data_IF_949174678925
#
_entry.id   IF_949174678925
#
_cell.length_a   1.000
_cell.length_b   1.000
_cell.length_c   1.000
_cell.angle_alpha   90.00
_cell.angle_beta   90.00
_cell.angle_gamma   90.00
#
_symmetry.space_group_name_H-M   'P 1'
#
loop_
_entity.id
_entity.type
_entity.pdbx_description
1 polymer ?
#
# COMPACT_ATOMS: atom_id res chain seq x y z
N UNK A 1 16.83 0.41 -5.94
CA UNK A 1 16.60 1.59 -7.24
C UNK A 1 15.14 2.45 -6.43
N UNK A 2 15.44 3.38 -6.86
CA UNK A 2 14.04 4.29 -6.31
C UNK A 2 12.83 3.78 -7.19
N UNK A 3 11.71 3.65 -6.71
CA UNK A 3 10.34 3.14 -7.00
C UNK A 3 9.79 4.02 -7.59
N UNK A 4 9.30 4.16 -9.08
CA UNK A 4 8.83 4.84 -9.91
C UNK A 4 7.69 5.88 -9.42
N UNK A 5 7.53 7.19 -9.47
CA UNK A 5 6.47 7.81 -8.96
C UNK A 5 5.09 7.81 -10.13
N UNK A 6 4.73 7.09 -10.64
CA UNK A 6 3.79 6.28 -11.89
C UNK A 6 2.95 5.20 -10.27
N UNK A 7 3.82 4.86 -9.10
CA UNK A 7 3.02 3.68 -7.92
C UNK A 7 2.26 4.66 -7.16
N UNK A 8 2.45 5.93 -7.07
CA UNK A 8 1.72 6.74 -5.42
C UNK A 8 2.03 8.13 -6.19
N UNK A 9 1.06 8.58 -5.72
CA UNK A 9 0.69 10.28 -5.70
C UNK A 9 1.41 11.20 -4.90
N UNK A 10 1.42 10.57 -3.30
CA UNK A 10 2.65 11.08 -2.62
C UNK A 10 3.17 10.43 -1.94
N UNK A 11 4.36 10.91 -1.25
CA UNK A 11 4.83 10.31 -0.02
C UNK A 11 4.06 10.22 1.42
N UNK A 12 3.54 9.16 2.05
CA UNK A 12 2.95 9.17 3.26
C UNK A 12 4.10 8.85 4.61
N UNK A 13 4.02 9.87 5.20
CA UNK A 13 5.01 9.32 6.68
C UNK A 13 3.98 8.63 7.60
N UNK A 14 4.92 7.31 8.05
CA UNK A 14 4.45 6.52 9.10
C UNK A 14 4.95 6.66 10.35
N UNK A 15 4.43 7.15 11.30
CA UNK A 15 4.69 7.11 12.61
C UNK A 15 4.27 5.48 13.31
N UNK A 16 6.16 5.01 12.61
CA UNK A 16 6.39 3.68 13.30
C UNK A 16 6.14 3.33 14.69
N UNK A 17 6.27 2.24 14.80
CA UNK A 17 6.40 2.08 16.20
C UNK A 17 7.94 2.07 16.58
N UNK A 18 7.86 2.30 18.29
CA UNK A 18 9.46 2.42 18.54
C UNK A 18 10.31 4.08 17.61
N UNK A 19 9.83 4.93 17.77
CA UNK A 19 10.26 6.05 17.02
C UNK A 19 11.49 5.67 15.79
N UNK A 20 11.06 5.36 15.23
CA UNK A 20 11.63 3.94 13.94
C UNK A 20 10.48 5.22 12.35
N UNK A 21 10.53 6.66 12.26
CA UNK A 21 9.93 6.80 11.22
C UNK A 21 10.23 6.10 10.34
N UNK A 22 9.19 5.57 9.41
CA UNK A 22 8.98 4.85 7.61
C UNK A 22 8.06 5.80 6.79
N UNK A 23 8.09 5.61 6.04
CA UNK A 23 7.41 6.04 4.71
C UNK A 23 6.92 4.98 3.87
N UNK A 24 5.88 5.45 3.61
CA UNK A 24 4.42 4.77 1.84
C UNK A 24 4.78 5.47 1.14
N UNK A 25 4.77 4.68 -0.44
CA UNK A 25 3.95 5.77 -1.59
C UNK A 25 2.54 5.04 -1.15
N UNK A 26 1.54 6.41 -1.06
CA UNK A 26 0.07 6.76 -1.14
C UNK A 26 -0.44 7.04 -1.85
N UNK A 27 -1.25 5.94 -2.96
CA UNK A 27 -2.07 6.82 -3.78
C UNK A 27 -3.72 6.41 -3.14
N UNK A 28 -4.66 7.23 -3.69
CA UNK A 28 -6.30 7.06 -3.41
C UNK A 28 -6.82 7.28 -4.48
N UNK A 29 -7.75 5.86 -4.78
CA UNK A 29 -8.83 6.25 -6.11
C UNK A 29 -10.09 6.05 -5.39
N UNK A 30 -10.96 6.72 -6.06
CA UNK A 30 -12.57 6.44 -5.72
C UNK A 30 -12.82 5.78 -7.18
N UNK A 31 -13.61 4.96 -7.02
CA UNK A 31 -13.90 3.75 -7.93
C UNK A 31 -15.37 3.35 -7.86
N UNK A 32 -16.22 3.72 -8.50
CA UNK A 32 -17.43 3.24 -8.33
C UNK A 32 -18.30 3.34 -7.13
N UNK A 33 -17.85 4.83 -6.59
CA UNK A 33 -17.83 4.76 -5.04
C UNK A 33 -17.29 4.03 -4.12
N UNK A 34 -16.50 3.41 -4.57
CA UNK A 34 -15.67 2.78 -3.07
C UNK A 34 -14.12 3.74 -3.69
N UNK A 35 -13.41 3.59 -1.85
CA UNK A 35 -12.21 4.56 -1.58
C UNK A 35 -10.91 3.42 -1.60
N UNK A 36 -10.48 3.33 -2.41
CA UNK A 36 -9.26 2.22 -2.54
C UNK A 36 -7.88 2.91 -1.77
N UNK A 37 -7.58 2.90 -0.91
CA UNK A 37 -6.28 3.37 -0.21
C UNK A 37 -5.29 2.13 -0.78
N UNK A 38 -3.92 3.01 -1.53
CA UNK A 38 -3.00 2.10 -2.62
C UNK A 38 -1.88 2.31 -1.43
N UNK A 39 -1.20 1.46 -0.87
CA UNK A 39 0.03 1.91 -0.21
C UNK A 39 1.27 0.87 -1.08
N UNK A 40 2.25 1.90 -1.20
CA UNK A 40 3.49 0.83 -1.87
C UNK A 40 4.44 1.17 -0.85
N UNK A 41 5.56 -0.44 -0.76
CA UNK A 41 6.48 -0.36 0.12
C UNK A 41 7.84 0.66 -0.44
N UNK A 42 8.50 1.64 0.44
CA UNK A 42 9.63 1.73 -0.14
C UNK A 42 10.55 1.14 0.73
N UNK A 43 11.35 0.05 0.05
CA UNK A 43 12.53 -0.23 0.69
C UNK A 43 13.56 0.19 0.86
N UNK A 44 13.88 1.33 -0.02
CA UNK A 44 15.46 2.34 0.34
C UNK A 44 15.24 3.21 1.56
N UNK A 45 13.95 3.76 1.60
CA UNK A 45 13.81 4.54 2.76
C UNK A 45 13.32 3.86 4.16
N UNK A 46 12.96 2.72 4.02
CA UNK A 46 13.13 1.89 5.41
C UNK A 46 14.02 0.96 5.58
N UNK A 47 14.71 1.28 5.75
CA UNK A 47 16.59 -0.23 5.97
C UNK A 47 15.58 -0.58 7.52
N UNK A 48 15.51 -1.82 7.46
CA UNK A 48 15.48 -3.27 8.38
C UNK A 48 13.79 -3.05 9.16
N UNK A 49 12.56 -2.38 8.25
CA UNK A 49 11.41 -2.23 8.62
C UNK A 49 10.00 -2.28 7.33
N UNK A 50 9.49 -3.46 7.29
CA UNK A 50 8.20 -3.42 6.16
C UNK A 50 7.39 -2.77 6.77
N UNK A 51 6.80 -1.44 5.98
CA UNK A 51 5.78 -0.86 6.78
C UNK A 51 4.29 -1.79 7.05
N UNK A 52 4.34 -2.51 5.66
CA UNK A 52 3.20 -3.56 6.24
C UNK A 52 3.30 -4.57 6.81
N UNK A 53 4.04 -5.19 7.71
CA UNK A 53 3.90 -5.48 9.03
C UNK A 53 3.29 -4.48 10.10
N UNK A 54 3.18 -3.39 9.63
CA UNK A 54 1.83 -2.82 11.06
C UNK A 54 0.90 -2.26 10.07
N UNK A 55 0.55 -2.74 8.61
CA UNK A 55 -0.39 -2.48 7.93
C UNK A 55 -1.94 -2.12 8.51
N UNK A 56 -2.42 -2.55 9.57
CA UNK A 56 -3.52 -1.75 10.16
C UNK A 56 -3.28 -0.42 10.60
N UNK A 57 -2.14 -0.12 11.66
CA UNK A 57 -1.80 1.16 12.42
C UNK A 57 -1.56 2.11 11.24
N UNK A 58 -0.48 1.44 10.08
CA UNK A 58 -0.97 2.58 9.03
C UNK A 58 -2.11 2.93 8.26
N UNK A 59 -2.78 1.98 8.13
CA UNK A 59 -4.23 2.10 7.15
C UNK A 59 -4.93 3.44 8.60
N UNK A 60 -5.44 3.09 9.58
CA UNK A 60 -5.59 3.90 10.81
C UNK A 60 -5.03 5.31 10.63
N UNK A 61 -3.98 5.08 10.65
CA UNK A 61 -3.20 6.75 10.31
C UNK A 61 -3.50 7.40 9.43
N UNK A 62 -3.48 6.86 8.39
CA UNK A 62 -3.83 7.05 6.93
C UNK A 62 -5.16 7.63 6.55
N UNK A 63 -6.38 7.06 6.98
CA UNK A 63 -7.62 7.10 7.83
C UNK A 63 -7.76 8.80 8.49
N UNK A 64 -7.06 8.71 9.24
CA UNK A 64 -7.13 9.83 10.29
C UNK A 64 -6.77 10.77 9.62
N UNK A 65 -5.76 11.38 8.70
CA UNK A 65 -4.81 12.25 8.51
C UNK A 65 -5.37 12.71 7.17
N UNK A 66 -6.62 11.48 6.39
CA UNK A 66 -6.90 11.70 4.98
C UNK A 66 -8.29 12.26 5.51
N UNK A 67 -9.40 12.19 6.81
CA UNK A 67 -10.31 11.92 7.18
C UNK A 67 -11.39 11.40 6.20
N UNK A 68 -10.71 9.59 6.74
CA UNK A 68 -11.52 8.55 5.66
C UNK A 68 -11.85 7.68 6.62
N UNK A 69 -13.00 6.68 6.98
CA UNK A 69 -13.66 6.06 7.67
C UNK A 69 -12.80 4.83 7.14
N UNK A 70 -11.76 3.93 7.80
CA UNK A 70 -11.49 2.43 7.87
C UNK A 70 -12.38 1.52 7.23
N UNK A 71 -13.47 1.63 7.33
CA UNK A 71 -14.67 0.63 7.67
C UNK A 71 -15.25 0.51 6.30
N UNK A 72 -15.27 1.71 5.63
CA UNK A 72 -15.21 2.07 4.03
C UNK A 72 -14.29 2.23 2.67
N UNK A 73 -13.13 2.33 3.35
CA UNK A 73 -12.05 1.89 2.21
C UNK A 73 -11.61 0.69 1.90
N UNK A 74 -10.85 0.12 1.06
CA UNK A 74 -10.16 -1.09 0.38
C UNK A 74 -8.82 -0.85 0.29
N UNK A 75 -8.46 -1.41 1.47
CA UNK A 75 -7.03 -1.54 1.60
C UNK A 75 -5.67 -2.03 1.07
N UNK A 76 -5.23 -2.00 0.10
CA UNK A 76 -4.24 -2.35 -0.71
C UNK A 76 -2.93 -2.60 -0.85
N UNK A 77 -1.89 -3.30 -0.47
CA UNK A 77 -0.30 -3.37 -0.64
C UNK A 77 -0.13 -3.59 -1.95
N UNK A 78 1.14 -2.42 -2.37
CA UNK A 78 1.66 -2.55 -3.54
C UNK A 78 3.43 -2.79 -2.90
N UNK A 79 3.60 -4.31 -3.39
CA UNK A 79 5.25 -4.46 -3.70
C UNK A 79 5.47 -3.99 -5.08
N UNK A 80 6.42 -2.49 -5.02
CA UNK A 80 6.99 -2.46 -6.38
C UNK A 80 7.97 -3.09 -7.35
N UNK A 81 7.64 -3.48 -8.28
CA UNK A 81 8.94 -4.30 -9.10
C UNK A 81 10.28 -3.74 -9.51
N UNK A 82 11.80 -3.96 -8.14
CA UNK A 82 12.52 -3.15 -8.24
C UNK A 82 13.55 -3.48 -9.11
N UNK A 83 13.33 -3.77 -10.66
CA UNK A 83 14.06 -4.31 -11.35
C UNK A 83 15.48 -4.96 -11.46
N UNK A 84 15.02 -5.61 -9.91
CA UNK A 84 15.96 -6.45 -10.01
C UNK A 84 16.26 -7.42 -10.84
N UNK A 85 17.13 -8.23 -11.38
CA UNK A 85 17.25 -9.28 -12.52
C UNK A 85 16.79 -10.93 -12.08
N UNK A 86 16.31 -11.00 -10.79
CA UNK A 86 15.65 -12.40 -10.05
C UNK A 86 14.58 -11.69 -10.17
N UNK A 87 13.75 -12.63 -11.09
CA UNK A 87 12.16 -12.73 -11.58
C UNK A 87 10.82 -12.99 -10.01
N UNK A 88 11.66 -12.76 -8.96
CA UNK A 88 10.73 -12.61 -7.90
C UNK A 88 10.23 -11.64 -6.53
N UNK A 89 10.55 -10.28 -7.44
CA UNK A 89 9.91 -9.05 -7.58
C UNK A 89 8.96 -8.44 -8.45
N UNK A 90 8.38 -9.46 -8.84
CA UNK A 90 7.16 -8.82 -10.08
C UNK A 90 6.47 -8.28 -9.41
N UNK A 91 5.77 -6.76 -9.89
CA UNK A 91 5.19 -6.42 -9.24
C UNK A 91 3.70 -7.16 -8.48
N UNK A 92 3.42 -6.70 -7.18
CA UNK A 92 2.61 -7.67 -6.25
C UNK A 92 1.93 -6.55 -5.35
N UNK A 93 0.52 -6.77 -5.99
CA UNK A 93 -0.69 -5.99 -5.12
C UNK A 93 -1.52 -7.04 -4.58
N UNK A 94 -2.03 -7.17 -3.33
CA UNK A 94 -2.71 -7.74 -2.18
C UNK A 94 -3.72 -6.77 -1.73
N UNK A 95 -5.02 -7.39 -1.45
CA UNK A 95 -5.90 -6.62 -0.85
C UNK A 95 -5.73 -7.06 0.80
N UNK A 96 -5.65 -6.31 1.64
CA UNK A 96 -5.45 -7.01 2.72
C UNK A 96 -7.01 -6.47 3.53
N UNK A 97 -7.29 -7.89 4.34
CA UNK A 97 -8.01 -7.17 5.54
C UNK A 97 -8.38 -7.14 6.89
N UNK A 98 -8.46 -6.98 7.95
CA UNK A 98 -8.47 -6.63 9.01
C UNK A 98 -9.59 -6.96 10.47
N UNK A 99 -10.71 -7.67 9.76
CA UNK A 99 -11.06 -8.38 9.95
C UNK A 99 -11.53 -9.16 11.38
N UNK A 100 -10.25 -10.21 11.17
CA UNK A 100 -9.33 -10.68 12.20
C UNK A 100 -8.75 -10.71 13.00
N UNK A 101 -8.19 -11.54 13.97
CA UNK A 101 -6.85 -11.46 14.76
C UNK A 101 -5.73 -11.15 14.12
N UNK A 102 -4.96 -11.90 12.80
CA UNK A 102 -4.75 -11.48 11.92
C UNK A 102 -5.02 -10.97 10.69
N UNK A 103 -3.93 -10.33 9.74
CA UNK A 103 -4.64 -10.41 8.45
C UNK A 103 -4.65 -10.88 7.53
N UNK A 104 -5.66 -11.11 6.80
CA UNK A 104 -5.72 -11.66 5.64
C UNK A 104 -5.43 -11.31 4.31
N UNK A 105 -4.75 -11.58 3.17
CA UNK A 105 -4.32 -11.48 2.12
C UNK A 105 -4.65 -12.04 1.00
N UNK A 106 -4.93 -11.38 0.31
CA UNK A 106 -5.39 -11.58 -1.60
C UNK A 106 -4.78 -11.23 -2.59
N UNK A 107 -4.03 -12.39 -2.96
CA UNK A 107 -3.40 -11.47 -3.95
C UNK A 107 -4.22 -10.91 -5.13
N UNK A 108 -4.00 -9.91 -5.69
CA UNK A 108 -5.12 -9.35 -6.84
C UNK A 108 -4.64 -9.91 -8.32
N UNK A 109 -5.15 -10.25 -9.18
CA UNK A 109 -4.93 -11.11 -10.50
C UNK A 109 -5.12 -9.59 -11.28
N UNK A 110 -3.73 -10.02 -11.99
CA UNK A 110 -3.92 -8.61 -13.51
C UNK A 110 -4.98 -7.85 -14.06
N UNK A 111 -6.25 -8.64 -13.90
CA UNK A 111 -7.33 -7.98 -14.51
C UNK A 111 -8.22 -7.27 -13.47
N UNK A 112 -7.79 -7.39 -12.06
CA UNK A 112 -8.13 -6.54 -10.75
C UNK A 112 -7.22 -5.41 -10.69
N UNK A 113 -5.89 -5.38 -10.86
CA UNK A 113 -4.80 -4.40 -10.77
C UNK A 113 -5.74 -3.45 -12.17
N UNK A 114 -5.81 -3.88 -13.13
CA UNK A 114 -5.87 -3.33 -14.47
C UNK A 114 -7.27 -2.48 -14.36
N UNK A 115 -8.21 -2.70 -13.21
CA UNK A 115 -9.55 -2.06 -12.88
C UNK A 115 -8.92 -0.87 -11.55
N UNK A 116 -7.86 -1.42 -10.80
CA UNK A 116 -7.35 0.03 -9.97
C UNK A 116 -6.53 0.87 -10.81
N UNK A 117 -5.94 0.55 -11.59
CA UNK A 117 -5.10 1.19 -12.94
C UNK A 117 -5.65 1.33 -14.15
N UNK A 118 -6.85 1.60 -14.46
CA UNK A 118 -6.66 1.65 -15.80
C UNK A 118 -6.13 2.89 -16.63
N UNK A 119 -5.50 2.12 -17.94
CA UNK A 119 -4.82 3.04 -18.94
C UNK A 119 -5.83 4.25 -19.84
N UNK A 120 -5.66 5.12 -19.14
CA UNK A 120 -6.38 6.13 -20.49
C UNK A 120 -5.75 5.85 -21.39
#
# INVERSE_FOLDING_TARGET
MKVSPTYYDEIFPFNGQWDMPSSCGLKIRNINGKTYVIVTELYQDNPGTSVTYAGKSLAEQICKAKNLNINEIVYVECNPDTNSKLSFYDEEYFLVSFDGDIPTYHQLTPEEVLFLFPKE
#
